data_IF_384323380135
#
_entry.id   IF_384323380135
#
_cell.length_a   1.000
_cell.length_b   1.000
_cell.length_c   1.000
_cell.angle_alpha   90.00
_cell.angle_beta   90.00
_cell.angle_gamma   90.00
#
_symmetry.space_group_name_H-M   'P 1'
#
loop_
_entity.id
_entity.type
_entity.pdbx_description
1 polymer ?
#
# COMPACT_ATOMS: atom_id res chain seq x y z
N UNK A 1 -25.31 5.70 -59.65
CA UNK A 1 -25.69 5.96 -61.11
C UNK A 1 -26.90 5.41 -61.54
N UNK A 2 -27.76 5.84 -62.32
CA UNK A 2 -29.12 5.29 -63.03
C UNK A 2 -29.69 4.27 -62.47
N UNK A 3 -31.09 4.82 -61.77
CA UNK A 3 -32.44 4.40 -62.46
C UNK A 3 -32.97 5.51 -63.28
N UNK A 4 -33.38 5.23 -64.88
CA UNK A 4 -34.30 5.88 -65.00
C UNK A 4 -34.60 5.20 -66.53
N UNK A 5 -36.01 5.89 -66.44
CA UNK A 5 -37.11 5.25 -68.18
C UNK A 5 -38.04 3.60 -68.12
N UNK A 6 -39.22 3.59 -67.60
CA UNK A 6 -40.16 3.94 -68.32
C UNK A 6 -40.11 3.31 -69.72
N UNK A 7 -41.56 2.70 -70.06
CA UNK A 7 -42.20 1.90 -70.67
C UNK A 7 -42.93 0.75 -70.53
N UNK A 8 -44.17 0.33 -70.76
CA UNK A 8 -45.20 1.03 -71.78
C UNK A 8 -45.55 -0.34 -72.22
N UNK A 9 -46.72 -0.65 -72.16
CA UNK A 9 -48.32 -1.40 -72.82
C UNK A 9 -48.01 -2.78 -73.02
N UNK A 10 -49.20 -3.79 -72.42
CA UNK A 10 -50.16 -4.19 -72.76
C UNK A 10 -50.22 -4.79 -74.26
N UNK A 11 -50.61 -5.99 -74.15
CA UNK A 11 -52.08 -7.09 -74.09
C UNK A 11 -51.69 -8.65 -74.08
N UNK A 12 -53.28 -9.40 -74.01
CA UNK A 12 -53.83 -10.29 -73.59
C UNK A 12 -53.32 -11.33 -74.11
N UNK A 13 -53.89 -12.89 -73.76
CA UNK A 13 -54.93 -13.32 -73.75
C UNK A 13 -55.16 -15.39 -73.58
N UNK A 14 -56.01 -15.45 -72.98
CA UNK A 14 -56.51 -16.68 -73.64
C UNK A 14 -56.37 -17.74 -72.63
N UNK A 15 -57.11 -18.46 -71.54
CA UNK A 15 -58.20 -19.74 -71.98
C UNK A 15 -57.16 -21.32 -71.82
N UNK A 16 -57.84 -21.69 -70.88
CA UNK A 16 -59.17 -22.24 -70.84
C UNK A 16 -59.27 -23.25 -69.20
N UNK A 17 -60.29 -22.95 -68.61
CA UNK A 17 -61.85 -23.61 -68.72
C UNK A 17 -61.31 -25.37 -68.38
N UNK A 18 -62.15 -25.44 -67.38
CA UNK A 18 -63.19 -26.29 -66.63
C UNK A 18 -63.47 -26.34 -65.10
N UNK A 19 -65.03 -26.04 -65.64
CA UNK A 19 -65.86 -25.99 -64.44
C UNK A 19 -66.52 -27.60 -64.35
N UNK A 20 -66.78 -27.61 -62.95
CA UNK A 20 -67.96 -28.88 -63.11
C UNK A 20 -68.30 -28.54 -61.16
N UNK A 21 -69.72 -28.12 -61.60
CA UNK A 21 -70.43 -27.55 -60.41
C UNK A 21 -71.07 -29.29 -60.09
N UNK A 22 -71.05 -29.17 -58.80
CA UNK A 22 -72.86 -29.89 -57.77
C UNK A 22 -72.27 -29.71 -56.68
N UNK A 23 -72.96 -28.88 -55.94
CA UNK A 23 -73.96 -28.72 -54.68
C UNK A 23 -73.80 -29.67 -53.00
N UNK A 24 -73.86 -29.07 -52.29
CA UNK A 24 -74.59 -29.12 -51.20
C UNK A 24 -73.61 -30.09 -50.49
N UNK A 25 -73.20 -29.78 -49.11
CA UNK A 25 -73.84 -29.70 -47.87
C UNK A 25 -73.23 -28.47 -46.89
N UNK A 26 -74.03 -27.94 -46.13
CA UNK A 26 -73.55 -26.59 -45.27
C UNK A 26 -73.77 -27.31 -43.81
N UNK A 27 -72.88 -27.95 -43.48
CA UNK A 27 -72.71 -29.08 -42.28
C UNK A 27 -71.19 -28.62 -41.74
N UNK A 28 -69.98 -28.08 -42.52
CA UNK A 28 -68.79 -28.71 -42.04
C UNK A 28 -67.89 -27.40 -41.36
N UNK A 29 -68.48 -26.19 -41.25
CA UNK A 29 -67.40 -24.66 -41.07
C UNK A 29 -67.66 -24.32 -40.17
N UNK A 30 -68.20 -25.00 -39.19
CA UNK A 30 -68.44 -25.02 -37.18
C UNK A 30 -67.55 -25.62 -36.72
N UNK A 31 -66.76 -26.68 -36.70
CA UNK A 31 -66.09 -27.40 -36.15
C UNK A 31 -64.86 -26.97 -36.09
N UNK A 32 -64.49 -25.89 -37.15
CA UNK A 32 -62.84 -25.67 -37.34
C UNK A 32 -62.51 -24.65 -36.92
N UNK A 33 -63.50 -23.73 -36.47
CA UNK A 33 -63.48 -22.43 -35.67
C UNK A 33 -63.36 -22.25 -33.93
N UNK A 34 -63.69 -23.97 -33.53
CA UNK A 34 -64.21 -23.98 -31.89
C UNK A 34 -62.63 -24.74 -31.61
N UNK A 35 -61.51 -24.92 -32.10
CA UNK A 35 -60.49 -25.82 -32.06
C UNK A 35 -59.22 -24.90 -32.26
N UNK A 36 -59.44 -23.31 -32.29
CA UNK A 36 -58.48 -22.37 -32.77
C UNK A 36 -58.41 -21.47 -31.60
N UNK A 37 -59.42 -21.39 -30.73
CA UNK A 37 -59.64 -20.58 -29.42
C UNK A 37 -58.90 -21.65 -28.38
N UNK A 38 -58.68 -23.22 -28.26
CA UNK A 38 -58.15 -23.81 -27.01
C UNK A 38 -56.98 -24.70 -27.42
N UNK A 39 -56.29 -24.16 -28.82
CA UNK A 39 -54.66 -24.67 -29.08
C UNK A 39 -53.81 -23.77 -28.58
N UNK A 40 -53.73 -22.59 -27.63
CA UNK A 40 -52.35 -22.25 -27.16
C UNK A 40 -52.82 -21.35 -25.82
N UNK A 41 -53.11 -22.29 -24.99
CA UNK A 41 -52.42 -22.42 -23.50
C UNK A 41 -51.08 -23.00 -23.97
N UNK A 42 -50.15 -22.47 -24.35
CA UNK A 42 -48.81 -22.48 -23.93
C UNK A 42 -48.88 -22.28 -22.42
N UNK A 43 -48.62 -23.69 -22.01
CA UNK A 43 -48.18 -23.20 -20.27
C UNK A 43 -47.06 -22.46 -20.69
N UNK A 44 -47.30 -20.92 -20.59
CA UNK A 44 -46.56 -19.96 -20.17
C UNK A 44 -46.44 -20.01 -18.34
N UNK A 45 -45.78 -21.20 -17.86
CA UNK A 45 -45.38 -20.44 -17.08
C UNK A 45 -44.57 -18.80 -16.97
N UNK A 46 -45.44 -17.78 -16.69
CA UNK A 46 -44.72 -16.80 -16.09
C UNK A 46 -43.97 -16.95 -15.21
N UNK A 47 -42.77 -17.41 -15.19
CA UNK A 47 -41.93 -16.96 -14.05
C UNK A 47 -41.63 -15.69 -13.84
N UNK A 48 -42.44 -15.15 -12.81
CA UNK A 48 -42.47 -13.97 -12.17
C UNK A 48 -41.24 -13.84 -11.60
N UNK A 49 -39.93 -13.95 -12.39
CA UNK A 49 -39.24 -13.46 -12.08
C UNK A 49 -39.25 -11.63 -12.17
N UNK A 50 -39.44 -11.34 -10.47
CA UNK A 50 -39.06 -10.18 -9.86
C UNK A 50 -37.70 -9.67 -10.57
N UNK A 51 -37.35 -8.27 -11.06
CA UNK A 51 -36.22 -8.13 -11.41
C UNK A 51 -35.65 -8.11 -10.05
N UNK A 52 -34.19 -7.88 -9.90
CA UNK A 52 -33.35 -7.92 -8.66
C UNK A 52 -33.55 -6.77 -8.45
N UNK A 53 -33.50 -6.85 -6.71
CA UNK A 53 -33.80 -4.70 -6.44
C UNK A 53 -32.41 -4.85 -5.56
N UNK A 54 -32.30 -3.47 -5.92
CA UNK A 54 -31.05 -3.46 -4.66
C UNK A 54 -31.21 -2.99 -3.36
N UNK A 55 -30.41 -3.66 -2.53
CA UNK A 55 -30.64 -3.44 -1.04
C UNK A 55 -31.18 -2.06 -0.45
N UNK A 56 -32.33 -1.86 -0.08
CA UNK A 56 -32.95 -1.09 0.45
C UNK A 56 -32.13 -0.23 1.36
N UNK A 57 -31.69 -0.70 2.16
CA UNK A 57 -30.59 0.05 3.03
C UNK A 57 -29.26 1.08 2.47
N UNK A 58 -29.00 0.20 1.17
CA UNK A 58 -28.25 0.52 0.25
C UNK A 58 -28.12 1.75 -0.28
N UNK A 59 -29.51 1.51 -1.01
CA UNK A 59 -30.07 2.80 -1.77
C UNK A 59 -30.34 3.67 -1.18
N UNK A 60 -30.91 3.40 0.10
CA UNK A 60 -31.11 5.12 0.97
C UNK A 60 -29.82 5.47 1.78
N UNK A 61 -28.89 4.79 2.16
CA UNK A 61 -27.42 5.05 2.07
C UNK A 61 -26.81 5.94 0.99
N UNK A 62 -26.97 5.52 -0.33
CA UNK A 62 -26.44 5.84 -1.39
C UNK A 62 -26.84 7.53 -1.53
N UNK A 63 -28.41 7.13 -1.71
CA UNK A 63 -29.48 8.42 -2.19
C UNK A 63 -28.86 9.77 -0.84
N UNK A 64 -28.50 9.34 0.29
CA UNK A 64 -28.31 10.16 1.58
C UNK A 64 -27.21 10.67 1.55
N UNK A 65 -25.94 10.02 0.92
CA UNK A 65 -24.22 10.31 0.21
C UNK A 65 -24.84 11.61 -0.83
N UNK A 66 -25.55 11.03 -1.89
CA UNK A 66 -25.40 11.98 -3.23
C UNK A 66 -26.20 13.55 -2.60
N UNK A 67 -27.50 13.03 -1.73
CA UNK A 67 -27.58 14.30 -1.24
C UNK A 67 -27.03 15.30 -0.56
N UNK A 68 -25.91 14.64 0.42
CA UNK A 68 -25.44 15.55 1.13
C UNK A 68 -24.07 15.94 0.19
N UNK A 69 -24.00 15.19 -0.72
CA UNK A 69 -22.82 15.84 -1.73
C UNK A 69 -22.74 17.10 -3.30
N UNK A 70 -24.49 17.08 -3.03
CA UNK A 70 -24.57 17.75 -4.05
C UNK A 70 -24.69 17.35 -5.34
N UNK A 71 -25.02 15.73 -5.38
CA UNK A 71 -24.49 15.03 -6.73
C UNK A 71 -25.78 14.86 -7.44
N UNK A 72 -25.86 15.43 -8.53
CA UNK A 72 -26.80 15.61 -9.43
C UNK A 72 -27.34 14.24 -10.11
N UNK A 73 -27.94 13.78 -10.46
CA UNK A 73 -28.38 12.56 -11.83
C UNK A 73 -27.94 13.41 -13.38
N UNK A 74 -26.40 12.73 -13.52
CA UNK A 74 -26.49 13.03 -15.44
C UNK A 74 -27.45 12.12 -16.04
N UNK A 75 -28.22 13.09 -17.00
CA UNK A 75 -29.31 12.56 -17.65
C UNK A 75 -29.08 11.64 -19.05
N UNK A 76 -29.61 10.62 -18.63
CA UNK A 76 -29.13 9.54 -19.50
C UNK A 76 -28.33 8.92 -19.52
N UNK A 77 -27.49 8.86 -18.39
CA UNK A 77 -26.45 8.38 -18.10
C UNK A 77 -26.32 6.73 -17.40
N UNK A 78 -26.69 6.79 -16.01
CA UNK A 78 -27.24 5.60 -15.42
C UNK A 78 -28.37 5.91 -14.53
N UNK A 79 -29.52 4.60 -13.76
CA UNK A 79 -30.29 5.55 -13.11
C UNK A 79 -29.94 5.74 -11.63
N UNK A 80 -29.65 6.80 -10.80
CA UNK A 80 -30.02 6.87 -9.66
C UNK A 80 -30.74 7.58 -9.14
N UNK A 81 -32.12 7.14 -9.15
CA UNK A 81 -32.82 7.61 -8.59
C UNK A 81 -34.37 6.56 -8.40
N UNK A 82 -34.25 5.92 -9.30
CA UNK A 82 -34.71 4.51 -9.30
C UNK A 82 -34.07 3.72 -8.87
N UNK A 83 -34.20 2.01 -9.68
CA UNK A 83 -33.66 0.62 -9.39
C UNK A 83 -32.09 1.25 -9.67
N UNK A 84 -31.34 1.25 -8.44
CA UNK A 84 -29.77 1.48 -8.94
C UNK A 84 -28.83 0.62 -9.36
N UNK A 85 -29.36 -0.82 -9.03
CA UNK A 85 -28.43 -1.84 -9.70
C UNK A 85 -29.21 -2.41 -10.90
N UNK A 86 -29.21 -1.67 -11.99
CA UNK A 86 -29.97 -1.59 -13.26
C UNK A 86 -29.19 -1.06 -14.55
N UNK A 87 -29.32 -1.49 -15.49
CA UNK A 87 -28.42 -1.21 -17.08
C UNK A 87 -26.51 -1.41 -16.75
N UNK A 88 -25.99 -0.06 -16.83
CA UNK A 88 -24.49 -0.53 -16.95
C UNK A 88 -24.10 -0.68 -14.98
N UNK A 89 -24.87 -0.46 -13.88
CA UNK A 89 -24.82 -1.19 -13.03
C UNK A 89 -24.25 -2.76 -12.73
N UNK A 90 -24.84 -3.24 -13.28
CA UNK A 90 -25.04 -4.78 -13.69
C UNK A 90 -24.66 -5.40 -15.01
N UNK A 91 -24.33 -4.88 -15.99
CA UNK A 91 -24.10 -5.09 -17.40
C UNK A 91 -22.31 -5.32 -17.55
N UNK A 92 -21.57 -5.37 -18.49
CA UNK A 92 -20.22 -5.34 -18.80
C UNK A 92 -19.61 -4.58 -18.33
N UNK A 93 -20.21 -2.95 -18.80
CA UNK A 93 -18.92 -2.15 -18.59
C UNK A 93 -18.81 -1.66 -17.02
N UNK A 94 -17.23 -1.32 -16.95
CA UNK A 94 -16.35 -1.54 -16.55
C UNK A 94 -16.65 -0.56 -15.57
N UNK A 95 -16.41 -0.24 -13.85
CA UNK A 95 -16.29 0.91 -13.28
C UNK A 95 -15.24 1.98 -13.39
N UNK A 96 -13.79 1.46 -13.97
CA UNK A 96 -13.07 2.45 -14.56
C UNK A 96 -13.94 3.21 -15.74
N UNK A 97 -14.46 3.09 -16.78
CA UNK A 97 -15.75 3.60 -18.11
C UNK A 97 -15.53 5.30 -17.36
N UNK A 98 -14.73 5.34 -18.21
CA UNK A 98 -14.95 7.87 -18.36
C UNK A 98 -16.55 8.51 -18.85
N UNK A 99 -17.18 7.52 -19.11
CA UNK A 99 -18.47 8.14 -19.63
C UNK A 99 -19.75 8.38 -18.14
N UNK A 100 -19.45 6.84 -17.18
CA UNK A 100 -20.57 7.04 -16.06
C UNK A 100 -19.40 7.67 -15.15
N UNK A 101 -20.17 8.76 -14.48
CA UNK A 101 -19.27 9.33 -13.55
C UNK A 101 -20.02 10.53 -12.42
N UNK A 102 -20.67 10.17 -11.37
CA UNK A 102 -20.54 8.89 -10.74
C UNK A 102 -20.93 7.74 -10.81
N UNK A 103 -20.14 6.96 -10.15
CA UNK A 103 -20.92 5.26 -11.07
C UNK A 103 -20.81 4.50 -9.84
N UNK A 104 -22.00 3.20 -10.09
CA UNK A 104 -21.69 2.20 -8.78
C UNK A 104 -21.45 1.13 -10.33
N UNK A 105 -21.09 -0.14 -9.09
CA UNK A 105 -21.24 -1.63 -9.83
C UNK A 105 -22.00 -2.36 -8.93
N UNK A 106 -22.68 -3.25 -9.44
CA UNK A 106 -23.59 -3.89 -8.42
C UNK A 106 -23.41 -5.35 -8.48
N UNK A 107 -23.55 -6.26 -7.56
CA UNK A 107 -23.38 -7.81 -7.77
C UNK A 107 -25.41 -8.52 -6.98
N UNK A 108 -25.55 -9.00 -7.98
CA UNK A 108 -27.02 -8.98 -8.14
C UNK A 108 -26.98 -11.05 -7.44
N UNK A 109 -25.98 -11.44 -7.29
CA UNK A 109 -26.06 -12.64 -7.56
C UNK A 109 -26.77 -13.15 -5.80
N UNK A 110 -27.09 -12.27 -4.76
CA UNK A 110 -27.54 -12.69 -3.59
C UNK A 110 -28.95 -13.33 -4.02
N UNK A 111 -29.51 -13.62 -2.57
CA UNK A 111 -30.96 -14.26 -2.64
C UNK A 111 -31.35 -15.14 -3.52
N UNK A 112 -31.25 -15.86 -4.67
CA UNK A 112 -31.17 -16.47 -6.15
C UNK A 112 -31.83 -15.56 -6.82
N UNK A 113 -30.85 -14.69 -7.05
CA UNK A 113 -30.75 -13.85 -7.62
C UNK A 113 -31.95 -12.10 -8.16
N UNK A 114 -32.48 -11.97 -6.48
CA UNK A 114 -33.54 -11.35 -6.29
C UNK A 114 -33.19 -9.77 -5.59
N UNK A 115 -31.83 -10.05 -5.05
CA UNK A 115 -30.83 -8.91 -4.21
C UNK A 115 -30.01 -8.50 -4.85
N UNK A 116 -30.06 -7.23 -5.02
CA UNK A 116 -28.73 -6.74 -5.32
C UNK A 116 -27.60 -5.94 -4.49
N UNK A 117 -26.43 -5.90 -4.22
CA UNK A 117 -25.06 -5.47 -3.64
C UNK A 117 -24.44 -4.27 -4.05
N UNK A 118 -24.29 -3.19 -3.25
CA UNK A 118 -23.67 -2.29 -4.06
C UNK A 118 -22.14 -2.52 -4.03
N UNK A 119 -21.32 -2.96 -4.86
CA UNK A 119 -20.28 -3.70 -4.84
C UNK A 119 -18.68 -2.77 -4.88
N UNK A 120 -19.24 -1.91 -5.80
CA UNK A 120 -18.03 -0.85 -6.68
C UNK A 120 -18.76 0.52 -5.96
N UNK A 121 -18.00 1.61 -5.83
CA UNK A 121 -18.47 3.11 -6.22
C UNK A 121 -17.19 3.72 -6.47
N UNK A 122 -17.65 4.74 -7.61
CA UNK A 122 -16.84 5.95 -8.17
C UNK A 122 -17.70 7.24 -7.61
N UNK A 123 -16.80 8.33 -6.92
CA UNK A 123 -16.78 9.69 -7.60
C UNK A 123 -15.89 10.59 -7.43
N UNK A 124 -15.41 10.30 -8.52
CA UNK A 124 -14.14 10.67 -9.02
C UNK A 124 -14.00 12.61 -10.20
N UNK A 125 -13.13 13.16 -9.46
CA UNK A 125 -13.47 14.70 -10.11
C UNK A 125 -14.72 15.14 -9.89
N UNK A 126 -15.74 15.10 -9.35
CA UNK A 126 -16.34 16.03 -9.32
C UNK A 126 -16.89 16.96 -8.20
N UNK A 127 -15.86 17.55 -8.31
CA UNK A 127 -15.43 18.95 -7.02
C UNK A 127 -16.58 18.53 -5.76
N UNK A 128 -16.55 17.74 -5.41
CA UNK A 128 -17.64 16.70 -4.13
C UNK A 128 -16.63 17.88 -2.83
N UNK A 129 -17.15 18.19 -2.03
CA UNK A 129 -16.48 19.17 -0.63
C UNK A 129 -17.05 18.71 0.67
N UNK A 130 -16.52 18.83 1.77
CA UNK A 130 -17.36 18.45 2.90
C UNK A 130 -16.83 17.06 3.16
N UNK A 131 -17.21 16.37 4.32
CA UNK A 131 -16.46 15.47 5.53
C UNK A 131 -17.04 14.61 4.58
N UNK A 132 -16.84 12.90 4.36
CA UNK A 132 -17.37 11.47 4.09
C UNK A 132 -18.24 11.41 4.79
N UNK A 133 -19.28 11.14 4.10
CA UNK A 133 -20.72 10.46 5.09
C UNK A 133 -20.76 9.29 5.90
N UNK A 134 -20.87 9.17 6.88
CA UNK A 134 -20.95 7.95 7.97
C UNK A 134 -21.70 7.19 6.75
N UNK A 135 -22.71 7.10 6.23
CA UNK A 135 -23.90 6.33 5.61
C UNK A 135 -22.78 5.70 4.72
N UNK A 136 -21.20 5.64 4.28
CA UNK A 136 -20.42 5.27 3.36
C UNK A 136 -19.94 3.81 4.29
N UNK A 137 -19.86 4.08 4.97
CA UNK A 137 -19.30 2.97 5.85
C UNK A 137 -20.36 1.69 6.09
N UNK A 138 -21.40 2.07 6.04
CA UNK A 138 -22.47 0.64 5.88
C UNK A 138 -22.71 -0.03 4.58
N UNK A 139 -22.00 0.55 3.58
CA UNK A 139 -21.90 -0.14 2.48
C UNK A 139 -20.62 -1.76 2.55
N UNK A 140 -21.12 -2.91 3.42
CA UNK A 140 -20.09 -3.44 3.87
C UNK A 140 -19.68 -4.67 2.41
N UNK A 141 -20.67 -4.39 1.10
CA UNK A 141 -20.27 -5.13 0.70
C UNK A 141 -19.00 -4.67 -0.80
N UNK A 142 -18.81 -3.21 -0.40
CA UNK A 142 -17.88 -2.67 -1.13
C UNK A 142 -16.66 -3.65 -1.84
N UNK A 143 -15.64 -3.93 -2.88
CA UNK A 143 -14.82 -3.95 -2.61
C UNK A 143 -13.85 -2.98 -3.58
N UNK A 144 -14.54 -1.95 -4.25
CA UNK A 144 -13.47 -0.91 -5.02
C UNK A 144 -14.51 0.56 -4.68
N UNK A 145 -13.48 1.16 -3.61
CA UNK A 145 -14.32 2.43 -3.24
C UNK A 145 -13.15 3.90 -4.16
N UNK A 146 -13.40 4.59 -5.06
CA UNK A 146 -12.62 5.39 -5.36
C UNK A 146 -13.25 6.66 -5.19
N UNK A 147 -12.25 7.67 -4.14
CA UNK A 147 -13.18 9.32 -4.37
C UNK A 147 -12.19 9.89 -5.07
N UNK A 148 -11.10 10.16 -5.61
CA UNK A 148 -10.10 10.64 -5.82
C UNK A 148 -10.51 12.05 -6.97
N UNK A 149 -9.53 13.08 -6.14
CA UNK A 149 -9.54 13.72 -6.84
C UNK A 149 -10.82 15.29 -6.82
N UNK A 150 -11.24 15.06 -5.48
CA UNK A 150 -12.51 15.82 -4.88
C UNK A 150 -11.52 16.88 -4.00
N UNK A 151 -12.28 17.57 -3.06
CA UNK A 151 -12.36 18.85 -2.01
C UNK A 151 -12.96 18.12 -0.83
N UNK A 152 -12.78 16.61 -0.68
CA UNK A 152 -13.59 16.11 0.38
C UNK A 152 -12.62 16.77 1.61
N UNK A 153 -12.98 16.82 3.24
CA UNK A 153 -12.31 17.25 4.33
C UNK A 153 -13.09 16.87 5.48
N UNK A 154 -11.87 16.82 6.26
CA UNK A 154 -12.35 16.28 7.62
C UNK A 154 -11.84 15.09 7.67
N UNK A 155 -11.51 14.13 9.26
CA UNK A 155 -10.96 13.40 9.28
C UNK A 155 -11.61 11.82 8.82
N UNK A 156 -10.21 10.82 8.58
CA UNK A 156 -11.12 9.26 8.42
C UNK A 156 -11.65 8.84 9.35
N UNK A 157 -13.21 8.32 9.15
CA UNK A 157 -13.84 8.04 10.33
C UNK A 157 -13.07 6.30 10.35
N UNK A 158 -13.37 5.69 12.16
CA UNK A 158 -13.06 4.64 12.73
C UNK A 158 -13.72 3.75 11.88
N UNK A 159 -15.16 3.77 11.25
CA UNK A 159 -15.92 2.82 10.82
C UNK A 159 -15.59 2.68 9.31
N UNK A 160 -14.16 2.93 9.00
CA UNK A 160 -13.75 2.40 7.63
C UNK A 160 -13.51 0.82 8.07
N UNK A 161 -13.31 0.58 9.31
CA UNK A 161 -12.67 -0.92 9.99
C UNK A 161 -14.24 -1.70 8.68
N UNK A 162 -15.61 -1.43 8.59
CA UNK A 162 -16.39 -2.42 8.70
C UNK A 162 -16.57 -2.96 7.78
N UNK A 163 -16.05 -1.98 6.42
CA UNK A 163 -15.52 -2.48 4.76
C UNK A 163 -14.73 -3.35 4.33
N UNK A 164 -14.74 -4.72 5.57
CA UNK A 164 -13.78 -5.86 5.06
C UNK A 164 -13.42 -6.85 3.96
N UNK A 165 -14.27 -6.13 3.34
CA UNK A 165 -14.22 -6.78 1.74
C UNK A 165 -13.50 -5.67 0.65
N UNK A 166 -12.76 -4.75 1.15
CA UNK A 166 -12.74 -3.72 0.25
C UNK A 166 -11.66 -4.07 -0.47
N UNK A 167 -10.93 -4.38 -1.49
CA UNK A 167 -9.78 -4.68 -2.53
C UNK A 167 -9.05 -3.00 -2.52
N UNK A 168 -9.62 -2.25 -3.15
CA UNK A 168 -8.99 -1.02 -3.71
C UNK A 168 -9.82 -0.22 -2.95
N UNK A 169 -8.78 1.14 -2.49
CA UNK A 169 -9.13 2.28 -1.65
C UNK A 169 -8.52 3.51 -2.05
N UNK A 170 -8.95 4.31 -2.73
CA UNK A 170 -8.38 5.63 -3.65
C UNK A 170 -9.01 7.08 -2.51
N UNK A 171 -8.09 7.47 -1.89
CA UNK A 171 -8.83 8.94 -1.49
C UNK A 171 -8.14 9.70 -1.76
N UNK A 172 -6.84 9.73 -2.54
CA UNK A 172 -5.93 10.36 -3.31
C UNK A 172 -6.34 12.17 -3.74
N UNK A 173 -5.53 12.93 -3.74
CA UNK A 173 -5.92 14.97 -4.20
C UNK A 173 -7.54 14.93 -3.53
N UNK A 174 -6.99 15.08 -1.92
CA UNK A 174 -8.53 15.75 -1.80
C UNK A 174 -7.86 16.77 -0.52
N UNK A 175 -8.89 17.14 0.88
CA UNK A 175 -8.76 17.81 1.76
C UNK A 175 -8.72 17.37 3.33
N UNK A 176 -8.68 15.77 3.26
CA UNK A 176 -8.76 14.88 4.37
C UNK A 176 -7.76 15.12 5.22
N UNK A 177 -7.84 15.01 6.37
CA UNK A 177 -6.87 15.61 7.56
C UNK A 177 -7.12 14.67 8.87
N UNK A 178 -5.84 14.94 9.61
CA UNK A 178 -5.77 14.44 10.98
C UNK A 178 -4.93 13.09 11.05
N UNK A 179 -5.53 11.54 11.80
CA UNK A 179 -4.44 11.04 11.74
C UNK A 179 -5.57 9.81 10.95
N UNK A 180 -4.41 9.10 10.18
CA UNK A 180 -4.74 7.56 9.81
C UNK A 180 -4.94 6.59 10.41
N UNK A 181 -6.95 6.70 11.19
CA UNK A 181 -7.93 5.36 12.06
C UNK A 181 -6.63 4.05 11.96
N UNK A 182 -6.43 3.41 13.02
CA UNK A 182 -6.16 1.67 12.50
C UNK A 182 -6.60 0.81 12.37
N UNK A 183 -7.99 1.48 12.69
CA UNK A 183 -9.19 0.20 12.26
C UNK A 183 -8.84 -0.05 10.05
N UNK A 184 -8.36 0.56 9.84
CA UNK A 184 -7.71 0.41 8.45
C UNK A 184 -6.92 -0.80 8.11
N UNK A 185 -6.56 -1.53 9.31
CA UNK A 185 -5.84 -2.38 9.68
C UNK A 185 -6.68 -3.97 9.45
N UNK A 186 -8.14 -3.42 9.67
CA UNK A 186 -9.24 -5.00 9.25
C UNK A 186 -9.39 -5.20 8.17
N UNK A 187 -9.29 -4.13 7.09
CA UNK A 187 -9.54 -4.65 6.06
C UNK A 187 -8.61 -5.48 5.25
N UNK A 188 -8.15 -6.37 5.37
CA UNK A 188 -7.09 -7.48 4.98
C UNK A 188 -7.19 -8.14 3.65
N UNK A 189 -8.28 -7.69 2.95
CA UNK A 189 -8.23 -8.06 1.49
C UNK A 189 -7.52 -7.14 0.88
N UNK A 190 -7.53 -6.21 1.28
CA UNK A 190 -6.91 -4.59 0.84
C UNK A 190 -5.86 -4.86 -0.42
N UNK A 191 -6.25 -4.92 -1.61
CA UNK A 191 -5.05 -4.80 -2.55
C UNK A 191 -4.03 -3.44 -2.57
N UNK A 192 -4.70 -2.36 -2.76
CA UNK A 192 -4.42 -0.72 -3.39
C UNK A 192 -5.26 0.22 -1.88
N UNK A 193 -4.05 0.72 -1.24
CA UNK A 193 -4.46 1.87 -0.33
C UNK A 193 -3.81 3.11 -0.98
N UNK A 194 -4.47 4.23 -1.04
CA UNK A 194 -3.78 5.61 -1.44
C UNK A 194 -4.72 6.38 -1.07
N UNK A 195 -3.81 7.27 -0.01
CA UNK A 195 -4.05 8.66 0.57
C UNK A 195 -3.15 10.12 -0.13
N UNK A 196 -2.39 9.70 -0.68
CA UNK A 196 -1.61 10.19 -1.20
C UNK A 196 -2.09 11.71 -2.00
N UNK A 197 -1.91 12.94 -1.78
CA UNK A 197 -2.15 13.96 -1.84
C UNK A 197 -3.56 14.97 -0.90
N UNK A 198 -3.38 14.37 0.24
CA UNK A 198 -4.08 14.62 1.77
C UNK A 198 -3.59 15.66 2.64
N UNK A 199 -4.12 15.70 3.46
CA UNK A 199 -3.25 16.35 4.50
C UNK A 199 -3.21 15.74 6.30
N UNK A 200 -3.38 14.34 5.77
CA UNK A 200 -3.29 13.78 6.83
C UNK A 200 -1.60 13.93 7.83
N UNK A 201 -1.78 13.38 9.14
CA UNK A 201 -0.25 14.23 10.15
C UNK A 201 -0.48 12.33 10.79
N UNK A 202 0.59 12.70 11.23
CA UNK A 202 0.97 11.56 12.20
C UNK A 202 2.01 10.27 12.08
N UNK A 203 2.50 9.54 12.49
CA UNK A 203 2.42 8.16 11.79
C UNK A 203 1.53 7.14 11.22
N UNK A 204 1.87 6.73 10.16
CA UNK A 204 0.71 5.71 10.12
C UNK A 204 0.82 4.44 10.79
N UNK A 205 -0.55 3.90 11.35
CA UNK A 205 -0.79 2.65 12.25
C UNK A 205 -0.29 1.80 11.90
N UNK A 206 0.30 1.23 12.75
CA UNK A 206 1.23 -0.31 12.88
C UNK A 206 0.19 -1.49 12.44
N UNK A 207 -0.99 -1.22 12.91
CA UNK A 207 -1.98 -2.07 11.97
C UNK A 207 -2.01 -2.16 10.43
N UNK A 208 -1.24 -1.40 10.36
CA UNK A 208 -0.89 -1.31 8.22
C UNK A 208 -0.40 -2.55 8.39
N UNK A 209 0.29 -2.88 9.02
CA UNK A 209 1.11 -4.75 9.30
C UNK A 209 0.08 -5.77 8.80
N UNK A 210 -1.02 -5.57 9.30
CA UNK A 210 -1.79 -6.43 9.16
C UNK A 210 -2.69 -7.01 8.18
N UNK A 211 -2.67 -5.86 6.76
CA UNK A 211 -2.59 -5.75 5.07
C UNK A 211 -1.65 -6.74 4.73
N UNK A 212 -1.88 -7.98 4.96
CA UNK A 212 -0.71 -9.20 4.01
C UNK A 212 -1.08 -9.38 2.72
N UNK A 213 -1.94 -8.91 2.25
CA UNK A 213 -2.40 -8.55 0.88
C UNK A 213 -2.07 -7.26 0.04
N UNK A 214 -1.42 -6.36 1.11
CA UNK A 214 -1.22 -5.30 -0.02
C UNK A 214 -0.25 -5.32 -0.78
N UNK A 215 -0.50 -4.37 -2.22
CA UNK A 215 0.74 -4.60 -3.12
C UNK A 215 0.57 -3.31 -3.22
N UNK A 216 0.21 -2.46 -3.02
CA UNK A 216 0.48 -0.94 -3.37
C UNK A 216 -0.09 0.00 -1.90
N UNK A 217 0.80 0.61 -1.59
CA UNK A 217 0.36 2.00 -0.55
C UNK A 217 0.65 3.10 -1.39
N UNK A 218 -0.10 4.27 -1.87
CA UNK A 218 0.38 5.41 -1.72
C UNK A 218 0.25 6.41 -0.69
N UNK A 219 1.14 7.05 -0.27
CA UNK A 219 1.29 8.31 0.88
C UNK A 219 2.13 9.61 0.14
N UNK A 220 1.85 10.80 0.98
CA UNK A 220 2.89 11.94 0.38
C UNK A 220 4.19 11.62 0.81
N UNK A 221 5.23 11.50 0.62
CA UNK A 221 6.82 11.03 0.45
C UNK A 221 7.21 12.34 1.49
N UNK A 222 6.43 13.17 1.60
CA UNK A 222 6.62 14.31 2.33
C UNK A 222 6.32 14.69 3.92
N UNK A 223 5.60 13.93 4.27
CA UNK A 223 4.58 13.32 5.31
C UNK A 223 4.57 12.65 6.24
N UNK A 224 4.82 11.22 5.83
CA UNK A 224 4.94 10.15 6.14
C UNK A 224 6.78 9.38 5.94
N UNK A 225 6.82 9.25 7.39
CA UNK A 225 8.35 8.60 7.54
C UNK A 225 8.07 6.94 6.43
N UNK A 226 7.42 6.63 6.00
CA UNK A 226 7.68 5.24 5.29
C UNK A 226 9.02 6.05 3.85
N UNK A 227 10.07 5.45 4.00
CA UNK A 227 10.71 6.03 3.06
C UNK A 227 10.92 4.25 2.32
N UNK A 228 10.41 4.56 1.19
CA UNK A 228 10.61 3.51 0.21
C UNK A 228 12.01 3.30 -0.48
N UNK A 229 13.10 4.27 0.58
CA UNK A 229 14.61 4.27 -0.05
C UNK A 229 15.32 3.49 1.78
N UNK A 230 16.25 3.10 1.23
CA UNK A 230 17.18 2.62 2.69
C UNK A 230 17.18 3.66 3.32
N UNK A 231 16.62 3.30 4.51
CA UNK A 231 16.82 4.87 5.65
C UNK A 231 17.50 4.38 6.60
N UNK A 232 18.86 4.82 7.48
CA UNK A 232 19.54 5.36 8.06
C UNK A 232 21.06 5.70 8.01
N UNK A 233 21.62 5.39 9.52
CA UNK A 233 23.23 6.07 9.13
C UNK A 233 23.81 5.31 8.93
N UNK A 234 24.92 6.08 7.81
CA UNK A 234 25.91 5.16 7.06
C UNK A 234 26.67 4.36 8.60
N UNK A 235 26.96 3.36 7.94
CA UNK A 235 28.02 2.49 8.88
C UNK A 235 27.12 1.54 10.26
N UNK A 236 25.74 1.60 10.43
CA UNK A 236 24.82 1.00 11.11
C UNK A 236 24.18 0.49 10.73
N UNK A 237 23.72 0.58 9.21
CA UNK A 237 22.87 0.01 8.19
C UNK A 237 23.80 -1.70 7.88
N UNK A 238 22.75 -2.75 8.17
CA UNK A 238 23.26 -3.76 7.70
C UNK A 238 23.34 -4.04 6.48
N UNK A 239 24.53 -4.76 5.18
CA UNK A 239 24.66 -4.87 4.63
C UNK A 239 23.63 -5.42 3.32
N UNK A 240 22.35 -5.81 3.47
CA UNK A 240 21.56 -6.36 3.11
C UNK A 240 20.35 -5.46 3.34
N UNK A 241 20.42 -4.76 3.83
CA UNK A 241 19.06 -3.21 3.60
C UNK A 241 20.14 -2.34 3.37
N UNK A 242 21.13 -1.78 3.21
CA UNK A 242 21.89 -0.99 2.30
C UNK A 242 22.28 -0.91 1.32
N UNK A 243 22.47 -2.58 0.56
CA UNK A 243 22.76 -2.87 -0.52
C UNK A 243 21.57 -3.60 -1.20
N UNK A 244 20.79 -4.12 -0.80
CA UNK A 244 19.43 -4.86 -1.68
C UNK A 244 18.11 -4.34 -1.04
N UNK A 245 18.30 -3.66 -0.19
CA UNK A 245 16.72 -3.03 0.20
C UNK A 245 15.90 -3.87 1.36
N UNK A 246 16.77 -5.35 1.64
CA UNK A 246 15.61 -6.91 2.29
C UNK A 246 15.99 -6.15 3.89
N UNK A 247 14.88 -5.31 4.12
CA UNK A 247 14.60 -5.00 5.60
C UNK A 247 13.84 -6.24 6.19
N UNK A 248 15.02 -6.96 7.61
CA UNK A 248 14.26 -8.34 8.08
C UNK A 248 14.60 -7.64 9.81
N UNK A 249 14.21 -8.76 10.71
CA UNK A 249 14.22 -8.31 12.02
C UNK A 249 16.09 -8.53 12.34
N UNK A 250 17.08 -9.25 11.28
CA UNK A 250 18.26 -8.99 11.73
C UNK A 250 19.04 -7.95 11.07
N UNK A 251 18.29 -7.31 10.90
CA UNK A 251 18.76 -5.33 10.45
C UNK A 251 19.06 -4.69 12.13
N UNK A 252 18.07 -5.00 12.76
CA UNK A 252 18.13 -4.20 14.02
C UNK A 252 19.14 -5.12 14.78
N UNK A 253 19.57 -6.35 14.67
CA UNK A 253 20.18 -7.23 15.25
C UNK A 253 21.89 -6.54 14.73
N UNK A 254 21.84 -6.37 13.62
CA UNK A 254 23.47 -5.92 12.92
C UNK A 254 23.31 -4.39 13.81
N UNK A 255 22.49 -3.65 13.81
CA UNK A 255 22.52 -2.23 14.49
C UNK A 255 23.11 -2.23 15.76
N UNK A 256 22.51 -3.15 16.47
CA UNK A 256 23.16 -3.45 17.80
C UNK A 256 24.28 -3.72 17.98
N UNK A 257 24.65 -4.77 17.24
CA UNK A 257 26.06 -4.89 16.99
C UNK A 257 27.11 -3.83 17.13
N UNK A 258 26.59 -2.69 15.97
CA UNK A 258 27.85 -1.66 16.27
C UNK A 258 27.64 -0.49 17.34
N UNK A 259 26.32 -0.52 18.16
CA UNK A 259 25.85 -0.19 19.31
C UNK A 259 26.71 -0.06 20.24
N UNK A 260 26.56 -1.74 20.56
CA UNK A 260 27.44 -2.34 21.65
C UNK A 260 28.47 -2.09 21.82
N UNK A 261 29.55 -2.19 20.24
CA UNK A 261 31.52 -1.86 20.10
C UNK A 261 31.22 -0.03 20.41
N UNK A 262 30.19 0.46 20.06
CA UNK A 262 30.26 1.82 20.64
C UNK A 262 30.38 2.28 22.38
N UNK A 263 29.21 1.62 22.84
CA UNK A 263 29.04 1.40 24.27
C UNK A 263 30.62 1.02 24.76
N UNK A 264 31.05 -0.41 24.60
CA UNK A 264 32.32 -0.54 24.78
C UNK A 264 33.84 0.11 24.95
N UNK A 265 33.63 0.75 24.00
CA UNK A 265 34.73 1.96 23.13
C UNK A 265 34.39 3.08 23.21
N UNK A 266 33.83 3.59 23.96
CA UNK A 266 33.46 5.00 24.07
C UNK A 266 33.31 5.90 23.34
N UNK A 267 33.41 5.24 21.72
CA UNK A 267 33.63 6.65 20.73
C UNK A 267 32.43 5.76 19.32
N UNK A 268 32.65 6.65 18.75
CA UNK A 268 32.10 7.01 17.43
C UNK A 268 32.25 6.06 16.86
N UNK A 269 31.15 4.84 15.55
CA UNK A 269 31.33 4.27 14.63
C UNK A 269 32.35 4.37 14.07
N UNK A 270 32.63 5.60 13.25
CA UNK A 270 33.61 6.35 12.35
C UNK A 270 34.13 7.66 13.16
N UNK A 271 35.54 7.79 13.13
CA UNK A 271 35.87 8.84 13.85
C UNK A 271 37.37 9.44 12.81
N UNK A 272 37.13 10.42 11.84
CA UNK A 272 37.94 11.03 10.92
C UNK A 272 39.50 11.19 11.30
N UNK A 273 39.68 11.38 12.27
CA UNK A 273 40.39 12.26 12.92
C UNK A 273 41.42 10.98 13.24
N UNK A 274 41.22 9.75 13.38
CA UNK A 274 42.39 8.63 14.19
C UNK A 274 42.89 8.28 12.78
N UNK A 275 43.75 7.61 12.89
CA UNK A 275 44.57 6.85 12.15
C UNK A 275 43.88 5.77 11.00
N UNK A 276 44.02 6.03 9.83
CA UNK A 276 43.46 5.22 8.88
C UNK A 276 42.48 3.54 9.57
N UNK A 277 43.65 2.55 9.94
CA UNK A 277 43.62 1.71 10.82
C UNK A 277 42.34 1.50 11.67
N UNK A 278 42.12 2.59 12.61
CA UNK A 278 41.18 2.75 14.05
C UNK A 278 40.22 3.92 13.17
N UNK A 279 39.86 4.45 11.89
CA UNK A 279 38.91 5.23 11.37
C UNK A 279 37.80 4.61 11.71
N UNK A 280 37.07 3.37 11.43
CA UNK A 280 36.07 2.49 11.36
C UNK A 280 36.14 1.62 12.57
N UNK A 281 35.18 1.75 13.57
CA UNK A 281 35.55 1.49 14.94
C UNK A 281 34.77 -0.39 14.46
N UNK A 282 34.07 -0.94 13.57
CA UNK A 282 33.68 -2.03 13.28
C UNK A 282 35.22 -3.03 12.91
N UNK A 283 35.82 -1.96 11.95
CA UNK A 283 37.24 -2.54 11.30
C UNK A 283 38.43 -2.82 12.40
N UNK A 284 38.55 -1.91 13.04
CA UNK A 284 39.66 -1.45 14.34
C UNK A 284 38.86 -3.11 15.75
N UNK A 285 37.98 -3.33 15.82
CA UNK A 285 37.31 -4.31 16.48
C UNK A 285 37.74 -5.54 16.18
N UNK A 286 37.51 -5.96 14.87
CA UNK A 286 37.40 -6.99 14.07
C UNK A 286 39.30 -7.86 14.14
N UNK A 287 40.06 -6.29 13.88
CA UNK A 287 41.74 -6.76 14.21
C UNK A 287 42.08 -7.07 15.74
N UNK A 288 41.39 -6.22 16.55
CA UNK A 288 41.84 -6.98 18.13
C UNK A 288 41.22 -7.78 18.24
N UNK A 289 40.21 -8.49 17.44
CA UNK A 289 39.64 -10.10 18.49
C UNK A 289 40.62 -10.47 17.39
N UNK A 290 41.02 -10.31 15.80
CA UNK A 290 41.94 -11.75 15.88
C UNK A 290 43.27 -11.98 16.37
N UNK A 291 43.48 -10.96 17.03
CA UNK A 291 44.70 -10.96 17.58
C UNK A 291 44.46 -10.91 18.92
N UNK A 292 43.66 -11.03 19.68
CA UNK A 292 43.33 -11.93 21.12
C UNK A 292 43.83 -10.49 21.81
N UNK A 293 43.38 -9.12 20.90
CA UNK A 293 43.49 -7.92 22.31
C UNK A 293 42.59 -7.41 22.40
N UNK A 294 41.35 -7.77 22.30
CA UNK A 294 39.76 -7.08 22.90
C UNK A 294 39.84 -6.14 23.72
N UNK A 295 40.81 -6.59 24.92
CA UNK A 295 40.31 -5.32 26.03
C UNK A 295 40.98 -4.08 25.58
N UNK A 296 41.74 -4.05 24.74
CA UNK A 296 42.39 -2.65 23.98
C UNK A 296 41.36 -1.68 23.30
N UNK A 297 40.09 -2.48 23.19
CA UNK A 297 38.86 -1.75 22.42
C UNK A 297 38.15 -1.09 23.64
N UNK A 298 38.38 -1.25 24.88
CA UNK A 298 37.62 -0.70 26.11
C UNK A 298 38.07 0.55 25.98
N UNK A 299 36.98 1.68 26.07
CA UNK A 299 36.70 3.24 26.66
C UNK A 299 38.13 3.21 27.88
N UNK A 300 38.82 4.01 27.37
CA UNK A 300 40.30 4.33 28.54
C UNK A 300 39.49 5.41 29.27
N UNK A 301 38.43 5.79 29.29
CA UNK A 301 37.58 6.58 30.71
C UNK A 301 37.33 5.51 32.27
N UNK A 302 37.35 4.39 31.94
CA UNK A 302 36.90 3.26 32.56
C UNK A 302 37.98 3.13 33.18
N UNK A 303 38.18 3.36 34.23
CA UNK A 303 39.54 2.55 35.48
C UNK A 303 39.39 1.46 36.06
N UNK A 304 38.23 0.34 35.86
CA UNK A 304 38.08 -1.40 36.54
C UNK A 304 36.82 -1.56 35.57
N UNK A 305 37.03 -3.11 35.15
CA UNK A 305 35.93 -3.42 34.66
C UNK A 305 36.66 -4.72 34.73
N UNK A 306 35.32 -5.68 34.33
CA UNK A 306 35.46 -7.08 34.25
C UNK A 306 35.54 -7.35 32.69
N UNK A 307 36.90 -7.89 32.44
CA UNK A 307 37.42 -8.63 30.86
C UNK A 307 36.59 -9.59 30.53
N UNK A 308 36.20 -10.64 31.03
CA UNK A 308 35.22 -11.86 30.57
C UNK A 308 33.85 -11.10 30.08
N UNK A 309 33.28 -10.20 30.63
CA UNK A 309 32.50 -9.54 30.44
C UNK A 309 32.30 -8.47 29.06
N UNK A 310 33.38 -8.16 29.32
CA UNK A 310 34.18 -7.33 28.12
C UNK A 310 34.21 -7.98 26.86
N UNK A 311 34.86 -8.93 26.97
CA UNK A 311 34.95 -10.44 25.86
C UNK A 311 33.74 -10.99 25.46
N UNK A 312 32.44 -10.86 26.10
CA UNK A 312 31.44 -11.14 25.99
C UNK A 312 31.04 -10.64 24.93
N UNK A 313 30.28 -9.12 25.39
CA UNK A 313 30.08 -8.58 24.89
C UNK A 313 30.58 -7.77 23.99
N UNK A 314 32.07 -7.57 23.20
CA UNK A 314 32.78 -7.73 22.26
C UNK A 314 32.08 -8.77 21.05
N UNK A 315 32.70 -10.68 21.83
CA UNK A 315 32.16 -11.07 20.86
C UNK A 315 30.62 -11.32 20.39
N UNK A 316 29.74 -10.94 21.20
CA UNK A 316 28.26 -11.04 20.67
C UNK A 316 27.84 -9.96 19.69
N UNK A 317 28.56 -8.80 20.00
CA UNK A 317 28.41 -7.25 19.14
C UNK A 317 29.19 -8.15 17.36
N UNK A 318 30.27 -8.58 17.58
CA UNK A 318 30.99 -8.79 16.50
C UNK A 318 30.21 -10.25 15.70
N UNK A 319 29.58 -11.11 16.43
CA UNK A 319 28.57 -12.08 15.76
C UNK A 319 27.39 -11.19 15.06
N UNK A 320 26.70 -9.98 15.91
CA UNK A 320 25.69 -9.60 15.58
C UNK A 320 26.08 -8.77 13.89
N UNK A 321 27.22 -8.41 14.16
CA UNK A 321 27.76 -7.90 12.72
C UNK A 321 28.13 -8.88 11.58
N UNK A 322 27.73 -9.95 11.48
CA UNK A 322 27.99 -11.10 10.22
C UNK A 322 27.55 -10.46 9.50
N UNK A 323 28.14 -10.45 8.35
CA UNK A 323 27.39 -10.30 6.50
C UNK A 323 25.93 -11.03 6.32
N UNK A 324 25.72 -12.25 6.46
CA UNK A 324 24.60 -13.24 6.20
C UNK A 324 23.78 -12.55 7.58
N UNK A 325 22.40 -12.09 7.15
CA UNK A 325 21.89 -12.44 8.05
C UNK A 325 21.32 -13.57 9.19
N UNK A 326 21.51 -14.84 8.18
CA UNK A 326 21.18 -16.05 9.08
C UNK A 326 22.31 -16.55 9.94
N UNK A 327 23.72 -15.62 10.02
CA UNK A 327 24.88 -16.20 11.02
C UNK A 327 24.83 -15.22 11.66
N UNK A 328 23.39 -14.20 11.45
CA UNK A 328 23.35 -13.31 12.60
C UNK A 328 22.90 -14.06 14.27
N UNK A 329 22.44 -14.02 15.49
CA UNK A 329 21.51 -14.13 16.47
C UNK A 329 20.19 -13.41 16.08
N UNK A 330 19.70 -14.11 17.01
CA UNK A 330 18.08 -13.44 17.46
C UNK A 330 18.43 -12.93 18.48
N UNK A 331 17.53 -11.70 18.61
CA UNK A 331 17.91 -10.96 19.80
C UNK A 331 17.37 -11.53 21.03
N UNK A 332 16.78 -12.11 20.92
CA UNK A 332 16.23 -13.27 22.42
C UNK A 332 17.70 -13.95 22.96
N UNK A 333 18.68 -14.05 21.98
CA UNK A 333 19.89 -15.12 21.85
C UNK A 333 20.75 -14.26 22.59
N UNK A 334 20.86 -12.88 21.74
CA UNK A 334 21.65 -11.58 22.27
C UNK A 334 21.15 -11.37 23.62
N UNK A 335 20.50 -11.35 24.26
CA UNK A 335 19.78 -10.84 25.76
C UNK A 335 20.50 -12.27 26.47
N UNK A 336 19.98 -13.44 26.46
CA UNK A 336 20.73 -14.28 26.92
C UNK A 336 22.15 -14.25 27.04
N UNK A 337 23.26 -14.11 25.83
CA UNK A 337 24.34 -14.06 26.13
C UNK A 337 24.65 -13.07 27.11
N UNK A 338 24.49 -11.91 26.95
CA UNK A 338 24.86 -10.93 28.12
C UNK A 338 24.15 -10.86 29.23
N UNK A 339 23.60 -11.50 29.52
CA UNK A 339 22.53 -12.08 30.78
C UNK A 339 23.67 -13.06 31.69
N UNK A 340 24.73 -13.76 30.82
CA UNK A 340 25.37 -14.97 30.82
C UNK A 340 24.95 -16.38 31.12
N UNK A 341 23.33 -16.37 30.67
CA UNK A 341 22.98 -17.87 30.18
C UNK A 341 23.12 -18.53 28.93
N UNK A 342 23.95 -18.04 28.08
CA UNK A 342 24.70 -18.59 27.04
C UNK A 342 25.98 -18.17 26.62
N UNK A 343 26.90 -19.10 25.95
CA UNK A 343 28.15 -18.41 25.21
C UNK A 343 27.87 -18.17 23.97
N UNK A 344 29.10 -17.36 23.31
CA UNK A 344 28.94 -16.81 22.08
C UNK A 344 29.98 -17.65 21.26
N UNK A 345 29.01 -17.80 19.56
CA UNK A 345 29.79 -19.02 18.83
C UNK A 345 31.49 -18.74 18.93
N UNK A 346 32.00 -20.00 19.18
CA UNK A 346 33.44 -20.03 19.67
C UNK A 346 34.23 -19.67 17.92
N UNK A 347 33.80 -19.52 16.87
CA UNK A 347 34.18 -19.52 15.11
C UNK A 347 33.73 -18.07 14.47
N UNK A 348 33.71 -17.03 14.89
CA UNK A 348 33.46 -15.97 14.51
C UNK A 348 34.56 -15.63 13.09
N UNK A 349 34.25 -15.39 11.66
CA UNK A 349 34.74 -15.73 10.78
C UNK A 349 34.54 -13.62 10.41
N UNK A 350 35.87 -12.83 10.24
CA UNK A 350 35.77 -11.91 9.33
C UNK A 350 34.40 -11.53 8.53
N UNK A 351 33.73 -10.76 8.89
CA UNK A 351 33.11 -10.38 7.49
C UNK A 351 33.58 -9.87 5.86
N UNK A 352 32.92 -10.46 4.96
CA UNK A 352 33.78 -10.06 3.84
C UNK A 352 33.43 -8.84 3.21
N UNK A 353 32.20 -8.03 4.09
CA UNK A 353 32.43 -6.56 3.77
C UNK A 353 33.69 -5.70 4.05
N UNK A 354 34.40 -5.97 4.80
CA UNK A 354 35.27 -5.35 5.53
C UNK A 354 36.83 -5.91 4.66
N UNK A 355 36.63 -7.22 4.18
CA UNK A 355 38.10 -7.57 3.38
C UNK A 355 37.78 -7.06 1.69
N UNK A 356 36.76 -7.06 1.46
CA UNK A 356 36.90 -6.78 0.14
C UNK A 356 37.26 -5.26 -0.57
N UNK A 357 37.04 -4.01 0.21
CA UNK A 357 36.59 -2.94 0.04
C UNK A 357 37.54 -2.06 0.47
N UNK A 358 39.16 -2.25 -0.79
CA UNK A 358 40.08 -1.19 -0.08
C UNK A 358 39.68 -0.42 -0.95
N UNK A 359 39.18 0.81 -0.66
CA UNK A 359 38.93 2.18 -1.02
C UNK A 359 40.41 2.75 -1.61
N UNK A 360 40.52 2.32 -2.95
CA UNK A 360 41.93 3.22 -3.12
C UNK A 360 41.39 4.62 -4.04
N UNK A 361 41.85 5.86 -3.04
CA UNK A 361 41.52 6.93 -3.23
C UNK A 361 41.61 7.55 -4.35
N UNK A 362 40.79 6.91 -5.91
CA UNK A 362 40.81 7.58 -6.95
C UNK A 362 40.64 9.28 -6.95
N UNK A 363 40.49 9.65 -5.99
CA UNK A 363 40.71 11.31 -5.96
C UNK A 363 41.71 12.33 -6.29
N UNK A 364 42.80 11.19 -6.41
CA UNK A 364 44.24 12.38 -6.56
C UNK A 364 44.68 11.95 -8.15
N UNK A 365 43.92 11.12 -9.28
CA UNK A 365 44.20 11.21 -10.49
C UNK A 365 43.15 11.78 -11.67
N UNK A 366 42.64 12.72 -10.99
CA UNK A 366 41.83 13.64 -12.19
C UNK A 366 42.01 15.18 -11.69
N UNK A 367 43.59 15.12 -11.95
CA UNK A 367 44.27 16.26 -12.41
C UNK A 367 45.39 17.04 -13.23
N UNK A 368 45.05 16.35 -14.29
CA UNK A 368 46.16 16.48 -15.67
C UNK A 368 45.59 16.24 -16.62
N UNK A 369 44.38 16.34 -17.67
CA UNK A 369 44.45 16.43 -18.94
C UNK A 369 43.11 16.97 -19.54
N UNK A 370 42.82 17.76 -20.10
CA UNK A 370 41.88 18.56 -20.44
C UNK A 370 41.67 19.98 -20.63
N UNK A 371 42.89 20.06 -21.71
CA UNK A 371 42.67 21.57 -22.33
C UNK A 371 42.32 21.63 -23.64
N UNK A 372 41.24 22.66 -23.56
CA UNK A 372 41.02 23.33 -25.30
C UNK A 372 39.17 22.63 -25.44
N UNK A 373 38.24 23.24 -25.31
CA UNK A 373 37.33 23.62 -26.12
C UNK A 373 35.84 24.32 -25.08
N UNK A 374 36.44 25.50 -25.38
CA UNK A 374 35.04 27.28 -25.19
C UNK A 374 33.70 26.82 -24.88
N UNK A 375 33.39 27.52 -24.27
CA UNK A 375 32.14 27.91 -24.49
C UNK A 375 30.50 27.43 -24.48
N UNK A 376 29.23 27.89 -23.03
CA UNK A 376 29.09 28.94 -22.70
C UNK A 376 28.45 28.64 -21.30
N UNK A 377 28.34 29.54 -19.90
CA UNK A 377 27.08 29.35 -19.31
C UNK A 377 25.78 28.52 -18.85
N UNK A 378 25.97 28.61 -17.76
CA UNK A 378 24.72 28.83 -16.58
C UNK A 378 25.05 28.03 -15.02
N UNK A 379 25.14 29.10 -14.10
CA UNK A 379 25.21 29.52 -12.93
C UNK A 379 24.24 28.34 -12.02
N UNK A 380 24.88 27.56 -10.67
CA UNK A 380 24.20 27.99 -9.06
C UNK A 380 25.18 26.71 -8.54
N UNK A 381 25.96 27.03 -8.18
CA UNK A 381 26.34 27.42 -6.42
C UNK A 381 25.83 26.45 -5.46
N UNK A 382 27.08 26.23 -4.65
CA UNK A 382 27.00 25.16 -3.63
C UNK A 382 26.06 25.78 -2.64
N UNK A 383 25.63 25.07 -2.04
CA UNK A 383 24.82 25.42 -0.49
C UNK A 383 25.69 24.36 0.95
N UNK A 384 26.38 24.55 1.36
CA UNK A 384 26.49 24.04 2.84
C UNK A 384 25.51 24.50 3.63
N UNK A 385 25.24 23.37 4.45
CA UNK A 385 24.26 23.66 5.68
C UNK A 385 24.76 22.60 6.39
N UNK A 386 26.03 22.95 7.25
CA UNK A 386 25.68 23.93 8.74
C UNK A 386 24.77 23.91 9.97
N UNK A 387 25.55 23.16 11.03
CA UNK A 387 24.99 22.55 12.71
C UNK A 387 24.29 24.05 12.88
N UNK A 388 23.85 24.09 14.13
CA UNK A 388 23.53 24.97 14.70
C UNK A 388 23.70 24.47 16.37
N UNK A 389 24.82 25.13 17.41
CA UNK A 389 24.49 24.90 18.91
C UNK A 389 24.03 25.96 19.16
N UNK A 390 23.47 25.74 20.42
CA UNK A 390 23.35 26.86 21.89
C UNK A 390 23.70 25.86 22.81
N UNK A 391 24.78 26.24 23.99
CA UNK A 391 25.24 25.94 25.26
C UNK A 391 24.55 26.96 25.85
N UNK A 392 23.98 25.92 27.28
CA UNK A 392 24.51 26.92 28.41
C UNK A 392 24.90 25.56 29.55
N UNK A 393 25.79 25.70 30.55
CA UNK A 393 25.58 25.67 32.25
C UNK A 393 25.58 24.53 32.75
N UNK A 394 26.90 24.04 33.55
CA UNK A 394 26.98 23.11 34.39
C UNK A 394 26.35 23.48 36.04
N UNK A 395 26.44 22.60 36.72
CA UNK A 395 27.06 22.47 37.83
C UNK A 395 27.05 21.13 38.49
N UNK A 396 28.19 21.18 40.02
CA UNK A 396 29.20 20.19 40.20
C UNK A 396 28.64 19.27 41.34
N UNK A 397 29.34 18.08 41.90
CA UNK A 397 29.14 17.59 43.23
C UNK A 397 28.23 16.53 43.17
N UNK A 398 28.28 14.55 43.50
CA UNK A 398 29.25 14.70 44.01
C UNK A 398 28.81 13.12 44.90
N UNK A 399 29.56 11.98 44.57
CA UNK A 399 29.66 10.80 45.23
C UNK A 399 28.75 9.45 45.69
N UNK A 400 28.50 8.47 44.82
CA UNK A 400 28.15 7.18 45.68
C UNK A 400 27.03 6.21 45.04
N UNK A 401 27.44 5.31 44.02
CA UNK A 401 26.86 4.27 43.98
C UNK A 401 25.17 3.31 43.56
N UNK A 402 25.09 2.04 42.79
CA UNK A 402 25.73 1.30 41.64
C UNK A 402 24.84 1.49 40.07
N UNK A 403 25.89 0.81 39.45
CA UNK A 403 25.19 0.74 38.18
C UNK A 403 24.47 -0.69 37.72
N UNK A 404 23.25 -0.94 37.18
CA UNK A 404 22.68 -2.05 36.81
C UNK A 404 21.80 -2.57 38.08
N UNK A 405 20.51 -1.85 38.51
CA UNK A 405 19.62 -2.36 38.95
C UNK A 405 17.95 -1.76 38.66
N UNK A 406 17.76 -1.34 37.41
CA UNK A 406 16.08 -0.60 37.19
C UNK A 406 16.07 -0.30 36.03
N UNK A 407 16.24 -1.48 34.72
CA UNK A 407 15.29 -0.77 33.37
C UNK A 407 14.84 -2.57 32.85
N UNK A 408 14.18 -3.01 33.87
CA UNK A 408 13.74 -4.41 33.12
C UNK A 408 12.04 -4.35 33.72
N UNK A 409 11.35 -3.38 33.04
CA UNK A 409 9.89 -3.81 32.83
C UNK A 409 9.11 -2.66 32.90
N UNK A 410 8.95 -2.62 30.98
CA UNK A 410 8.03 -1.52 30.36
C UNK A 410 8.22 -2.04 29.29
N UNK A 411 7.52 -2.85 28.11
CA UNK A 411 7.59 -3.20 26.94
C UNK A 411 6.51 -4.68 26.69
N UNK A 412 5.62 -4.86 27.46
CA UNK A 412 4.37 -5.88 26.34
C UNK A 412 3.15 -4.61 25.93
#
# INVERSE_FOLDING_TARGET
MFKSISSGHAEKSCTDSSSMERKTSTAFICTFYVAFIFGFVSLSTAQNQTQPITDPSEARALNSMFAKWNIKAKTGQWNISGELCSGAATDLTLITDRDHNPFIKCDCSYNDSTLCHIKQLKVYELNVAGPIPDELWTLTYLDDLNLNRNYLSGSLSPSIGNLTRLQYLTFGINKLSGEVPKEVGNLTDLLSFSIAGNNFSGPLPSEIGNLVNLQQLGTDDKKTHISTRVAGTIGYLAPEYAMRGHLTEKTDVFAFGVVALEIVSGRANSDSSLEADKMYLLEWAWNLYEENRENELVDSSLSTFNKEEVKRIIGVALWCTQTSPSFRPSMSRVVAILSGDAEVSTELTRPGYLTDWKFEDLSSQMSDNATKGSNTSYNNSSASTSMVGDAEQSPVYGSTMPMLDSFIEEGR
#
